data_IF_793332481439
#
_entry.id   IF_793332481439
#
_cell.length_a   1.000
_cell.length_b   1.000
_cell.length_c   1.000
_cell.angle_alpha   90.00
_cell.angle_beta   90.00
_cell.angle_gamma   90.00
#
_symmetry.space_group_name_H-M   'P 1'
#
loop_
_entity.id
_entity.type
_entity.pdbx_description
1 polymer ?
#
# COMPACT_ATOMS: atom_id res chain seq x y z
N UNK A 1 -8.22 19.57 5.95
CA UNK A 1 -8.38 18.19 6.72
C UNK A 1 -8.71 17.61 5.86
N UNK A 2 -7.85 16.63 4.67
CA UNK A 2 -8.27 15.71 3.80
C UNK A 2 -9.20 14.27 4.19
N UNK A 3 -10.72 14.97 3.91
CA UNK A 3 -11.50 13.82 4.53
C UNK A 3 -12.19 13.30 3.45
N UNK A 4 -11.53 12.05 2.84
CA UNK A 4 -11.61 11.09 1.95
C UNK A 4 -12.92 10.52 2.41
N UNK A 5 -13.83 10.88 1.49
CA UNK A 5 -15.01 10.19 1.56
C UNK A 5 -14.88 8.88 1.60
N UNK A 6 -15.26 7.83 2.69
CA UNK A 6 -15.69 6.65 2.94
C UNK A 6 -16.53 6.12 1.73
N UNK A 7 -16.21 4.89 1.16
CA UNK A 7 -17.57 4.27 -0.07
C UNK A 7 -17.72 2.64 0.04
N UNK A 8 -18.64 2.19 -0.26
CA UNK A 8 -18.97 0.84 -0.58
C UNK A 8 -17.76 0.73 -1.51
N UNK A 9 -16.84 -0.87 -1.01
CA UNK A 9 -15.75 -1.27 -1.27
C UNK A 9 -14.37 -0.81 -1.34
N UNK A 10 -14.24 0.89 -0.05
CA UNK A 10 -13.01 0.58 0.01
C UNK A 10 -12.79 0.02 1.42
N UNK A 11 -11.51 -0.18 1.30
CA UNK A 11 -10.66 -1.05 2.65
C UNK A 11 -10.55 -0.33 3.61
N UNK A 12 -10.50 -0.60 4.75
CA UNK A 12 -10.82 -0.10 5.72
C UNK A 12 -10.06 -0.64 6.99
N UNK A 13 -8.90 0.13 7.91
CA UNK A 13 -9.16 -0.52 9.60
C UNK A 13 -9.98 -0.17 10.55
N UNK A 14 -10.62 -0.81 10.59
CA UNK A 14 -11.79 -0.38 12.02
C UNK A 14 -11.31 -0.84 13.51
N UNK A 15 -12.05 0.01 14.33
CA UNK A 15 -11.75 -0.34 16.19
C UNK A 15 -13.07 -1.02 16.23
N UNK A 16 -13.67 -2.36 16.42
CA UNK A 16 -14.88 -2.82 17.36
C UNK A 16 -15.46 -2.29 18.61
N UNK A 17 -16.61 -2.05 19.01
CA UNK A 17 -16.72 -1.51 20.26
C UNK A 17 -15.83 -2.23 21.31
N UNK A 18 -15.76 -3.51 21.47
CA UNK A 18 -14.83 -4.02 22.36
C UNK A 18 -13.23 -3.53 22.25
N UNK A 19 -12.96 -3.01 21.34
CA UNK A 19 -11.84 -2.40 20.98
C UNK A 19 -10.51 -3.10 20.52
N UNK A 20 -11.26 -4.20 19.84
CA UNK A 20 -10.67 -4.92 18.87
C UNK A 20 -10.07 -4.44 17.15
N UNK A 21 -9.07 -4.67 17.17
CA UNK A 21 -8.54 -4.51 15.33
C UNK A 21 -9.25 -5.19 14.61
N UNK A 22 -10.02 -4.60 13.39
CA UNK A 22 -10.22 -5.52 12.28
C UNK A 22 -9.87 -4.99 10.82
N UNK A 23 -9.57 -5.45 9.97
CA UNK A 23 -9.33 -5.05 8.58
C UNK A 23 -10.18 -5.47 7.67
N UNK A 24 -11.09 -4.66 6.75
CA UNK A 24 -12.03 -5.13 5.70
C UNK A 24 -12.40 -4.58 4.84
N UNK A 25 -13.02 -4.47 4.22
CA UNK A 25 -14.25 -3.61 3.46
C UNK A 25 -15.24 -3.23 3.57
N UNK A 26 -15.88 -2.26 3.23
CA UNK A 26 -17.17 -1.43 3.22
C UNK A 26 -18.44 -2.05 2.68
N UNK A 27 -18.99 -2.76 2.96
CA UNK A 27 -20.07 -3.55 2.61
C UNK A 27 -21.70 -2.68 2.50
N UNK A 28 -21.14 -1.70 3.05
CA UNK A 28 -22.74 -0.77 3.48
C UNK A 28 -22.45 0.26 4.03
N UNK A 29 -23.12 1.77 4.00
CA UNK A 29 -22.97 2.97 4.70
C UNK A 29 -24.26 3.21 5.13
N UNK A 30 -24.59 3.39 6.35
CA UNK A 30 -25.95 3.35 6.27
C UNK A 30 -26.39 5.25 6.09
N UNK A 31 -27.63 5.31 5.42
CA UNK A 31 -28.52 6.34 5.01
C UNK A 31 -27.98 7.69 5.91
N UNK A 32 -27.86 7.21 7.27
CA UNK A 32 -27.62 8.12 7.97
C UNK A 32 -26.35 9.34 8.47
N UNK A 33 -25.64 8.54 7.21
CA UNK A 33 -23.55 8.64 7.39
C UNK A 33 -23.15 8.11 8.86
N UNK A 34 -23.66 7.96 10.19
CA UNK A 34 -23.26 7.73 11.19
C UNK A 34 -22.44 6.32 11.41
N UNK A 35 -23.15 5.13 11.05
CA UNK A 35 -21.90 3.93 10.68
C UNK A 35 -22.35 3.31 10.01
N UNK A 36 -21.31 2.25 9.80
CA UNK A 36 -20.77 2.00 8.53
C UNK A 36 -20.53 0.23 8.87
N UNK A 37 -21.58 -0.44 7.96
CA UNK A 37 -21.08 -2.17 7.90
C UNK A 37 -19.73 -2.39 7.34
N UNK A 38 -19.09 -3.38 7.60
CA UNK A 38 -17.56 -3.85 7.01
C UNK A 38 -17.41 -5.09 7.63
N UNK A 39 -17.42 -5.85 6.30
CA UNK A 39 -16.76 -6.99 6.33
C UNK A 39 -15.71 -7.50 6.41
N UNK A 40 -15.15 -8.14 7.76
CA UNK A 40 -13.84 -8.67 8.04
C UNK A 40 -13.23 -9.62 7.28
N UNK A 41 -12.20 -9.20 7.04
CA UNK A 41 -11.07 -10.24 6.15
C UNK A 41 -10.37 -10.89 6.76
N UNK A 42 -9.81 -9.93 8.31
CA UNK A 42 -8.52 -10.50 9.07
C UNK A 42 -9.32 -9.58 10.15
N UNK A 43 -8.98 -10.11 11.36
CA UNK A 43 -9.48 -9.77 12.49
C UNK A 43 -8.87 -9.96 13.64
N UNK A 44 -8.14 -9.38 15.16
CA UNK A 44 -7.79 -9.86 15.99
C UNK A 44 -8.12 -11.50 16.57
N UNK A 45 -9.63 -11.29 16.82
CA UNK A 45 -10.13 -12.34 17.64
C UNK A 45 -10.49 -12.89 16.26
N UNK A 46 -10.84 -14.58 16.20
CA UNK A 46 -11.16 -15.46 15.08
C UNK A 46 -12.29 -15.47 14.80
N UNK A 47 -13.35 -14.85 16.46
CA UNK A 47 -15.31 -14.93 15.84
C UNK A 47 -15.16 -14.43 15.22
N UNK A 48 -14.74 -12.79 14.75
CA UNK A 48 -14.82 -11.86 13.97
C UNK A 48 -14.91 -12.14 12.35
N UNK A 49 -13.20 -13.11 12.17
CA UNK A 49 -13.37 -13.42 10.79
C UNK A 49 -14.31 -13.67 10.35
N UNK A 50 -14.29 -13.13 8.76
CA UNK A 50 -15.54 -13.38 7.52
C UNK A 50 -17.00 -13.01 8.14
N UNK A 51 -17.17 -12.14 9.56
CA UNK A 51 -18.39 -11.64 9.85
C UNK A 51 -18.69 -10.34 9.07
N UNK A 52 -20.04 -9.70 9.27
CA UNK A 52 -19.96 -8.58 9.28
C UNK A 52 -20.11 -7.73 10.60
N UNK A 53 -19.55 -6.84 10.61
CA UNK A 53 -19.18 -5.64 12.06
C UNK A 53 -20.32 -4.20 11.45
N UNK A 54 -20.98 -3.81 12.25
CA UNK A 54 -21.39 -2.38 12.79
C UNK A 54 -20.55 -1.67 13.30
N UNK A 55 -19.86 -0.44 12.55
CA UNK A 55 -19.43 0.25 14.15
C UNK A 55 -19.49 2.02 13.56
N UNK A 56 -19.31 2.96 14.23
CA UNK A 56 -19.52 4.41 14.30
C UNK A 56 -18.52 4.72 12.95
N UNK A 57 -18.97 5.55 11.77
CA UNK A 57 -17.83 6.46 11.23
C UNK A 57 -16.43 6.87 11.16
N UNK A 58 -16.38 7.45 12.78
CA UNK A 58 -15.32 8.04 13.52
C UNK A 58 -14.20 6.78 13.43
N UNK A 59 -14.72 5.78 14.14
CA UNK A 59 -14.03 4.56 14.30
C UNK A 59 -13.35 4.05 13.01
N UNK A 60 -13.43 4.13 12.24
CA UNK A 60 -12.68 3.66 10.69
C UNK A 60 -11.97 4.51 9.79
N UNK A 61 -10.36 4.09 10.01
CA UNK A 61 -9.66 4.83 9.02
C UNK A 61 -9.45 3.95 7.74
N UNK A 62 -9.14 4.84 6.52
CA UNK A 62 -9.13 4.04 5.71
C UNK A 62 -8.04 3.93 5.50
N UNK A 63 -7.90 2.22 4.90
CA UNK A 63 -6.40 1.74 4.83
C UNK A 63 -6.17 2.62 3.29
N UNK A 64 -4.86 3.52 3.93
CA UNK A 64 -4.63 4.35 2.57
C UNK A 64 -3.75 2.96 1.44
N UNK A 65 -4.43 3.45 -0.16
CA UNK A 65 -3.99 2.45 -1.12
C UNK A 65 -2.57 2.88 -1.17
N UNK A 66 -1.70 1.90 -1.04
CA UNK A 66 -0.24 0.92 -1.27
C UNK A 66 0.83 1.88 -0.83
N UNK A 67 1.36 1.18 -0.08
CA UNK A 67 2.61 1.19 0.14
C UNK A 67 3.44 1.11 -1.51
N UNK A 68 4.13 1.95 -2.05
CA UNK A 68 4.99 2.08 -3.37
C UNK A 68 5.43 0.48 -3.58
N UNK A 69 4.94 -0.24 -4.80
CA UNK A 69 4.82 -2.13 -4.89
C UNK A 69 6.72 -1.91 -5.02
N UNK A 70 6.98 -3.04 -4.54
CA UNK A 70 8.41 -3.07 -4.38
C UNK A 70 9.34 -3.77 -5.88
N UNK A 71 10.06 -3.81 -5.95
CA UNK A 71 10.47 -4.48 -6.73
C UNK A 71 10.38 -6.00 -7.03
N UNK A 72 10.22 -6.63 -5.62
CA UNK A 72 9.83 -7.86 -5.21
C UNK A 72 8.62 -7.89 -5.11
N UNK A 73 7.49 -6.96 -4.85
CA UNK A 73 5.93 -7.58 -4.66
C UNK A 73 5.72 -7.21 -6.40
N UNK A 74 6.51 -6.89 -7.23
CA UNK A 74 5.95 -6.85 -8.70
C UNK A 74 6.62 -7.74 -9.29
N UNK A 75 7.48 -8.38 -9.10
CA UNK A 75 7.96 -9.98 -9.40
C UNK A 75 7.13 -11.37 -8.83
N UNK A 76 6.51 -11.38 -7.88
CA UNK A 76 5.50 -11.79 -7.02
C UNK A 76 4.10 -11.63 -7.86
N UNK A 77 3.75 -10.39 -8.36
CA UNK A 77 2.77 -10.80 -8.90
C UNK A 77 2.94 -10.97 -10.54
N UNK A 78 4.15 -10.53 -11.03
CA UNK A 78 4.29 -11.29 -12.09
C UNK A 78 4.20 -13.13 -12.21
N UNK A 79 4.71 -13.78 -11.27
CA UNK A 79 4.39 -15.25 -11.01
C UNK A 79 2.99 -15.17 -11.35
N UNK A 80 1.72 -15.14 -10.33
CA UNK A 80 0.71 -14.97 -9.85
C UNK A 80 0.39 -15.03 -11.75
N UNK A 81 0.54 -13.78 -12.45
CA UNK A 81 -0.18 -13.53 -13.80
C UNK A 81 -0.11 -14.76 -14.31
N UNK A 82 1.61 -15.45 -14.23
CA UNK A 82 2.06 -16.59 -15.38
C UNK A 82 1.29 -17.69 -15.18
N UNK A 83 0.76 -18.16 -13.85
CA UNK A 83 0.20 -19.22 -13.03
C UNK A 83 -1.26 -19.17 -13.54
N UNK A 84 -2.03 -17.85 -13.85
CA UNK A 84 -3.28 -17.62 -13.86
C UNK A 84 -3.31 -17.45 -15.31
N UNK A 85 -2.50 -17.53 -16.54
CA UNK A 85 -2.02 -17.24 -17.72
C UNK A 85 -3.02 -15.87 -17.95
N UNK A 86 -2.82 -14.92 -17.07
CA UNK A 86 -3.33 -13.39 -17.51
C UNK A 86 -2.09 -12.90 -18.06
N UNK A 87 -2.36 -12.54 -19.43
CA UNK A 87 -1.38 -12.09 -20.08
C UNK A 87 -1.52 -10.38 -20.27
N UNK A 88 -2.61 -9.84 -20.13
CA UNK A 88 -2.83 -8.17 -19.88
C UNK A 88 -2.36 -7.94 -18.64
N UNK A 89 -2.32 -8.60 -17.48
CA UNK A 89 -1.97 -8.54 -16.24
C UNK A 89 -0.47 -8.62 -16.11
N UNK A 90 0.06 -9.54 -16.75
CA UNK A 90 1.40 -9.58 -17.17
C UNK A 90 2.52 -8.33 -17.71
N UNK A 91 1.94 -8.07 -18.95
CA UNK A 91 2.47 -7.19 -19.63
C UNK A 91 1.89 -5.81 -18.50
N UNK A 92 1.24 -5.31 -18.04
CA UNK A 92 1.06 -4.30 -16.94
C UNK A 92 1.98 -4.42 -16.01
N UNK A 93 1.96 -5.54 -15.23
CA UNK A 93 3.13 -5.77 -14.03
C UNK A 93 4.67 -5.07 -15.06
N UNK A 94 5.05 -5.53 -16.17
CA UNK A 94 6.21 -5.82 -16.80
C UNK A 94 6.48 -4.14 -16.92
N UNK A 95 5.40 -3.41 -17.59
CA UNK A 95 5.79 -2.02 -17.57
C UNK A 95 5.88 -1.53 -16.43
N UNK A 96 5.22 -1.60 -14.84
CA UNK A 96 5.39 -1.03 -13.87
C UNK A 96 6.86 -1.33 -13.59
N UNK A 97 7.42 -2.34 -13.67
CA UNK A 97 9.05 -2.87 -13.78
C UNK A 97 9.78 -2.01 -13.92
N UNK A 98 9.68 -1.68 -15.31
CA UNK A 98 10.70 -1.28 -16.32
C UNK A 98 10.72 0.50 -16.00
N UNK A 99 9.14 1.08 -15.38
CA UNK A 99 9.45 2.56 -14.80
C UNK A 99 9.83 2.51 -13.47
N UNK A 100 9.81 1.69 -12.57
CA UNK A 100 10.00 1.70 -11.03
C UNK A 100 12.05 1.45 -11.24
N UNK A 101 12.69 1.07 -12.62
CA UNK A 101 14.46 0.70 -12.69
C UNK A 101 14.59 1.85 -13.49
N UNK A 102 13.98 2.15 -14.28
CA UNK A 102 14.26 4.01 -14.95
C UNK A 102 14.26 4.91 -13.63
N UNK A 103 14.85 4.90 -12.85
CA UNK A 103 14.62 5.89 -11.98
C UNK A 103 15.80 6.89 -11.94
N UNK A 104 14.72 8.70 -12.00
CA UNK A 104 15.47 9.98 -13.18
C UNK A 104 16.79 9.68 -13.51
N UNK A 105 16.99 9.59 -14.72
CA UNK A 105 18.41 9.26 -15.21
C UNK A 105 18.80 10.84 -14.55
N UNK A 106 20.05 10.51 -14.15
CA UNK A 106 20.70 11.57 -13.55
C UNK A 106 21.02 12.77 -15.07
N UNK A 107 20.37 13.88 -14.91
CA UNK A 107 20.69 14.76 -15.32
C UNK A 107 21.86 15.95 -15.28
N UNK A 108 22.89 15.54 -15.94
CA UNK A 108 23.56 16.90 -16.21
C UNK A 108 24.46 16.96 -14.59
N UNK A 109 25.56 16.66 -13.99
CA UNK A 109 26.52 17.14 -13.60
C UNK A 109 28.06 16.75 -14.07
N UNK A 110 28.91 17.71 -14.87
CA UNK A 110 30.11 17.12 -15.50
C UNK A 110 30.77 16.88 -14.25
N UNK A 111 31.48 15.39 -14.73
CA UNK A 111 32.86 15.33 -13.97
C UNK A 111 33.63 16.29 -14.19
N UNK A 112 34.07 16.76 -12.79
CA UNK A 112 35.25 18.01 -12.58
C UNK A 112 36.05 16.87 -12.15
N UNK A 113 37.90 17.36 -12.89
CA UNK A 113 38.52 16.24 -12.65
C UNK A 113 39.17 16.28 -11.58
N UNK A 114 39.45 15.22 -11.29
CA UNK A 114 40.30 14.69 -9.95
C UNK A 114 41.24 15.98 -9.97
N UNK A 115 41.73 16.77 -8.72
CA UNK A 115 42.78 17.67 -8.72
C UNK A 115 43.89 16.83 -7.45
N UNK A 116 45.12 16.41 -7.77
CA UNK A 116 45.67 15.79 -7.14
C UNK A 116 46.29 16.81 -6.37
N UNK A 117 45.88 16.87 -5.22
CA UNK A 117 46.20 17.27 -4.17
C UNK A 117 47.22 15.76 -2.74
N UNK A 118 48.68 15.84 -2.54
CA UNK A 118 49.16 15.42 -1.82
C UNK A 118 48.38 15.95 -0.23
N UNK A 119 49.40 15.25 0.50
CA UNK A 119 50.08 13.88 1.28
C UNK A 119 49.14 14.35 3.03
N UNK A 120 49.66 12.92 3.09
CA UNK A 120 49.24 12.33 4.05
C UNK A 120 49.99 12.88 5.70
N UNK A 121 49.14 13.23 6.79
CA UNK A 121 50.17 13.72 7.83
C UNK A 121 49.47 12.54 8.99
N UNK A 122 50.27 12.05 9.65
CA UNK A 122 50.34 11.23 10.74
C UNK A 122 51.14 11.90 11.93
N UNK A 123 50.14 12.39 12.98
CA UNK A 123 50.42 12.79 14.27
C UNK A 123 51.08 11.46 15.24
N UNK A 124 52.58 11.41 15.53
CA UNK A 124 52.34 10.67 17.31
C UNK A 124 51.92 11.57 18.35
#
# INVERSE_FOLDING_TARGET
MNTKKITVGDWVKAKSFEGEIVIGYIENVNNNGKSVRIKAVQAEQVGVKGSSIETPIQSVTPLQKFHKKTKADIFGLIDLALLTHDKEWFERLTADLKDLHEGPASNGQARKPFSTGSRLNFHL
#
